data_IF_130190196671
#
_entry.id   IF_130190196671
#
_cell.length_a   1.000
_cell.length_b   1.000
_cell.length_c   1.000
_cell.angle_alpha   90.00
_cell.angle_beta   90.00
_cell.angle_gamma   90.00
#
_symmetry.space_group_name_H-M   'P 1'
#
loop_
_entity.id
_entity.type
_entity.pdbx_description
1 polymer ?
#
# COMPACT_ATOMS: atom_id res chain seq x y z
N UNK A 1 12.58 -25.38 1.70
CA UNK A 1 12.38 -23.63 2.46
C UNK A 1 13.81 -22.82 3.31
N UNK A 2 14.44 -21.82 2.70
CA UNK A 2 15.52 -21.42 3.43
C UNK A 2 14.46 -20.73 4.43
N UNK A 3 15.08 -21.20 5.76
CA UNK A 3 14.69 -20.11 6.51
C UNK A 3 16.41 -18.75 7.40
N UNK A 4 17.24 -19.08 6.70
CA UNK A 4 18.34 -18.39 6.70
C UNK A 4 19.00 -18.00 5.46
N UNK A 5 19.30 -16.35 5.69
CA UNK A 5 19.84 -15.31 4.73
C UNK A 5 21.20 -15.95 4.68
N UNK A 6 21.64 -15.96 3.08
CA UNK A 6 23.35 -15.77 3.07
C UNK A 6 24.35 -14.79 3.23
N UNK A 7 25.46 -14.82 2.87
CA UNK A 7 26.18 -14.24 4.17
C UNK A 7 26.29 -12.81 3.15
N UNK A 8 26.03 -12.74 1.96
CA UNK A 8 25.83 -11.44 0.99
C UNK A 8 24.71 -10.73 1.30
N UNK A 9 23.32 -11.66 1.36
CA UNK A 9 22.31 -11.22 2.30
C UNK A 9 22.21 -10.45 3.30
N UNK A 10 23.01 -10.75 4.08
CA UNK A 10 23.28 -10.29 5.77
C UNK A 10 23.95 -9.22 5.73
N UNK A 11 25.50 -8.98 4.64
CA UNK A 11 26.12 -7.52 4.62
C UNK A 11 25.02 -6.84 3.82
N UNK A 12 24.76 -6.89 2.84
CA UNK A 12 23.33 -6.17 2.42
C UNK A 12 22.37 -5.77 3.67
N UNK A 13 22.30 -6.67 4.39
CA UNK A 13 20.80 -5.90 5.72
C UNK A 13 21.90 -5.42 6.56
N UNK A 14 23.15 -5.28 7.09
CA UNK A 14 24.03 -4.53 7.57
C UNK A 14 24.14 -3.58 7.10
N UNK A 15 24.31 -2.88 5.69
CA UNK A 15 25.13 -1.67 5.18
C UNK A 15 23.01 -0.92 5.15
N UNK A 16 21.67 -2.06 4.88
CA UNK A 16 20.19 -1.08 4.94
C UNK A 16 20.41 -0.53 6.91
N UNK A 17 20.91 -1.60 7.49
CA UNK A 17 20.49 -1.11 9.14
C UNK A 17 21.37 0.33 9.34
N UNK A 18 22.93 0.44 8.84
CA UNK A 18 23.38 1.71 9.35
C UNK A 18 22.98 2.46 8.42
N UNK A 19 23.04 2.16 7.54
CA UNK A 19 22.24 3.71 6.89
C UNK A 19 20.86 4.21 7.27
N UNK A 20 19.85 3.41 7.29
CA UNK A 20 18.70 3.69 8.43
C UNK A 20 19.21 4.62 9.44
N UNK A 21 20.01 3.33 10.26
CA UNK A 21 20.51 4.61 12.01
C UNK A 21 20.84 5.69 11.43
N UNK A 22 21.76 5.89 10.88
CA UNK A 22 22.49 7.06 10.68
C UNK A 22 21.25 8.37 10.57
N UNK A 23 20.78 7.68 9.29
CA UNK A 23 19.38 9.15 8.94
C UNK A 23 18.70 8.72 9.89
N UNK A 24 18.10 8.25 10.95
CA UNK A 24 17.40 8.13 11.58
C UNK A 24 18.00 8.60 13.22
N UNK A 25 19.00 8.32 13.44
CA UNK A 25 19.46 9.22 14.10
C UNK A 25 20.04 10.53 14.16
N UNK A 26 20.16 10.72 13.23
CA UNK A 26 21.03 12.30 12.74
C UNK A 26 19.42 13.25 11.91
N UNK A 27 19.63 13.29 10.69
CA UNK A 27 19.27 14.48 10.05
C UNK A 27 17.44 14.28 10.52
N UNK A 28 17.33 13.05 9.88
CA UNK A 28 15.71 13.03 10.11
C UNK A 28 15.20 12.09 11.15
N UNK A 29 15.61 12.08 12.84
CA UNK A 29 15.51 11.86 14.13
C UNK A 29 14.15 12.28 14.30
N UNK A 30 14.06 13.12 14.07
CA UNK A 30 12.21 13.94 14.22
C UNK A 30 10.98 13.47 13.92
N UNK A 31 11.28 12.88 12.67
CA UNK A 31 10.39 11.53 12.14
C UNK A 31 10.19 10.09 11.92
N UNK A 32 11.40 9.91 12.68
CA UNK A 32 11.26 8.42 13.87
C UNK A 32 10.28 8.24 14.33
N UNK A 33 9.60 7.14 13.80
CA UNK A 33 8.45 5.89 15.04
C UNK A 33 7.22 6.96 14.48
N UNK A 34 7.26 8.14 13.87
CA UNK A 34 5.78 8.88 13.52
C UNK A 34 5.07 7.15 12.71
N UNK A 35 3.68 6.97 13.31
CA UNK A 35 2.61 6.06 13.14
C UNK A 35 1.74 6.69 12.10
N UNK A 36 1.14 8.48 12.22
CA UNK A 36 0.10 9.21 11.55
C UNK A 36 0.92 8.99 9.82
N UNK A 37 0.17 8.55 9.50
CA UNK A 37 0.34 8.98 7.72
C UNK A 37 0.32 10.48 7.14
N UNK A 38 -0.54 11.45 7.75
CA UNK A 38 -0.50 12.61 7.38
C UNK A 38 0.28 13.60 8.13
N UNK A 39 1.12 12.96 9.41
CA UNK A 39 2.04 13.90 9.87
C UNK A 39 3.53 14.21 9.78
N UNK A 40 4.02 15.61 9.34
CA UNK A 40 4.92 15.66 8.96
C UNK A 40 5.46 15.67 7.31
N UNK A 41 4.04 15.52 6.87
CA UNK A 41 4.28 15.42 5.26
C UNK A 41 5.88 16.39 4.64
N UNK A 42 5.82 17.59 4.67
CA UNK A 42 6.97 17.49 3.64
C UNK A 42 8.13 17.56 3.97
N UNK A 43 8.65 16.72 5.92
CA UNK A 43 9.95 16.02 6.01
C UNK A 43 10.00 14.96 5.47
N UNK A 44 8.51 14.07 5.08
CA UNK A 44 8.41 12.65 4.69
C UNK A 44 8.73 12.66 3.43
N UNK A 45 8.34 13.97 2.73
CA UNK A 45 8.85 14.29 1.37
C UNK A 45 10.22 14.19 0.59
N UNK A 46 10.83 15.25 1.68
CA UNK A 46 12.47 15.30 2.36
C UNK A 46 13.11 13.75 2.63
N UNK A 47 12.41 12.83 3.19
CA UNK A 47 12.67 11.29 3.71
C UNK A 47 12.74 10.70 1.97
N UNK A 48 11.50 11.04 1.70
CA UNK A 48 11.40 9.72 0.15
C UNK A 48 12.55 10.23 -0.58
N UNK A 49 13.02 11.71 -1.05
CA UNK A 49 13.89 12.09 -1.75
C UNK A 49 15.54 11.91 -1.16
N UNK A 50 15.55 11.89 0.29
CA UNK A 50 16.82 10.88 1.01
C UNK A 50 16.97 9.48 0.36
N UNK A 51 15.90 8.88 0.78
CA UNK A 51 15.83 7.60 -0.03
C UNK A 51 16.05 7.11 -1.78
N UNK A 52 15.41 8.25 -2.50
CA UNK A 52 16.13 8.08 -3.92
C UNK A 52 17.72 8.55 -3.85
N UNK A 53 17.80 9.79 -3.89
CA UNK A 53 19.60 9.77 -3.68
C UNK A 53 20.19 8.89 -3.09
N UNK A 54 20.06 8.04 -2.21
CA UNK A 54 20.81 6.91 -1.75
C UNK A 54 20.54 5.45 -2.55
N UNK A 55 19.37 5.67 -3.40
CA UNK A 55 18.96 4.59 -4.19
C UNK A 55 17.90 3.37 -3.37
N UNK A 56 17.20 3.71 -2.46
CA UNK A 56 16.35 3.25 -1.26
C UNK A 56 14.91 3.13 -1.96
N UNK A 57 14.68 4.09 -2.94
CA UNK A 57 13.58 4.16 -2.83
C UNK A 57 12.70 2.66 -3.39
N UNK A 58 13.46 2.55 -4.84
CA UNK A 58 12.80 1.49 -5.38
C UNK A 58 13.82 0.44 -5.99
N UNK A 59 14.13 -0.55 -4.75
CA UNK A 59 15.24 -1.13 -5.12
C UNK A 59 15.42 -2.47 -5.75
N UNK A 60 13.67 -3.13 -6.26
CA UNK A 60 13.67 -4.07 -7.04
C UNK A 60 13.80 -3.51 -8.28
N UNK A 61 13.80 -2.34 -9.01
CA UNK A 61 13.66 -1.81 -10.18
C UNK A 61 14.94 -2.24 -10.81
N UNK A 62 15.10 -2.06 -12.01
CA UNK A 62 15.85 -2.29 -12.90
C UNK A 62 17.08 -0.77 -12.42
N UNK A 63 18.69 -1.06 -12.71
CA UNK A 63 19.48 0.17 -12.33
C UNK A 63 18.78 1.24 -13.62
N UNK A 64 19.02 1.27 -14.65
CA UNK A 64 18.32 1.80 -15.96
C UNK A 64 17.33 3.37 -15.31
N UNK A 65 16.88 2.43 -14.47
CA UNK A 65 15.35 3.69 -13.67
C UNK A 65 15.45 3.82 -12.20
N UNK A 66 16.79 3.79 -12.00
CA UNK A 66 17.08 4.23 -10.19
C UNK A 66 16.93 3.08 -9.21
N UNK A 67 16.68 1.37 -9.60
CA UNK A 67 17.08 0.76 -8.76
C UNK A 67 18.24 -0.21 -8.21
N UNK A 68 18.06 -1.08 -7.55
CA UNK A 68 19.41 -1.73 -7.49
C UNK A 68 19.35 -3.30 -8.10
N UNK A 69 18.59 -3.70 -8.86
CA UNK A 69 18.32 -4.68 -9.16
C UNK A 69 17.87 -5.96 -8.00
N UNK A 70 17.87 -5.34 -7.08
CA UNK A 70 17.43 -5.91 -5.66
C UNK A 70 16.62 -7.06 -6.19
N UNK A 71 17.20 -8.95 -5.52
CA UNK A 71 16.30 -9.91 -5.59
C UNK A 71 15.08 -9.43 -4.54
N UNK A 72 14.35 -10.30 -4.59
CA UNK A 72 13.27 -11.03 -3.61
C UNK A 72 13.50 -10.53 -1.91
N UNK A 73 14.75 -11.36 -1.69
CA UNK A 73 15.06 -11.66 -0.40
C UNK A 73 15.78 -10.36 -0.21
N UNK A 74 16.19 -9.40 -0.83
CA UNK A 74 17.08 -8.04 -0.31
C UNK A 74 15.61 -7.20 -0.35
N UNK A 75 14.88 -7.48 -0.79
CA UNK A 75 13.57 -7.00 -1.37
C UNK A 75 13.13 -6.71 0.35
N UNK A 76 13.04 -7.67 1.11
CA UNK A 76 12.24 -8.15 2.17
C UNK A 76 13.16 -7.55 3.24
N UNK A 77 14.39 -8.07 3.52
CA UNK A 77 15.71 -7.67 4.34
C UNK A 77 15.73 -6.08 4.38
N UNK A 78 15.48 -5.12 3.17
CA UNK A 78 15.05 -3.71 3.04
C UNK A 78 13.69 -3.47 3.66
N UNK A 79 12.60 -3.91 3.64
CA UNK A 79 11.45 -3.68 4.46
C UNK A 79 11.62 -4.36 5.90
N UNK A 80 12.68 -5.10 6.04
CA UNK A 80 12.38 -5.58 7.58
C UNK A 80 13.19 -4.86 8.28
N UNK A 81 14.42 -4.13 7.74
CA UNK A 81 15.43 -3.40 8.54
C UNK A 81 14.67 -1.82 8.66
N UNK A 82 13.76 -1.43 7.45
CA UNK A 82 12.74 -0.23 7.43
C UNK A 82 12.11 -0.22 9.06
N UNK A 83 11.34 -1.08 8.63
CA UNK A 83 10.40 -1.33 10.16
C UNK A 83 11.04 -1.31 11.43
N UNK A 84 12.25 -1.91 11.39
CA UNK A 84 13.05 -2.56 12.58
C UNK A 84 13.64 -0.98 13.01
N UNK A 85 13.87 -0.53 12.31
CA UNK A 85 14.73 1.37 12.71
C UNK A 85 13.33 2.14 12.74
N UNK A 86 12.31 1.81 12.88
CA UNK A 86 11.01 2.71 13.32
C UNK A 86 10.70 3.88 12.16
N UNK A 87 11.53 3.48 10.81
CA UNK A 87 11.13 4.58 9.95
C UNK A 87 10.01 5.18 9.13
N UNK A 88 9.63 6.13 8.65
CA UNK A 88 8.02 6.73 8.66
C UNK A 88 7.46 5.84 7.52
N UNK A 89 6.21 5.88 7.73
CA UNK A 89 5.31 5.25 6.44
C UNK A 89 5.54 6.55 5.05
N UNK A 90 5.56 5.42 3.70
CA UNK A 90 6.44 6.01 2.80
C UNK A 90 5.43 6.65 2.12
N UNK A 91 5.56 8.27 1.51
CA UNK A 91 4.10 8.64 0.98
C UNK A 91 4.40 8.61 -0.76
N UNK A 92 5.42 7.81 -0.90
CA UNK A 92 5.92 7.70 -2.21
C UNK A 92 5.48 5.65 -2.56
N UNK A 93 5.24 5.40 -1.62
CA UNK A 93 4.09 3.88 -1.57
C UNK A 93 3.77 3.60 -2.97
N UNK A 94 3.09 4.46 -3.44
CA UNK A 94 1.70 4.00 -4.69
C UNK A 94 2.20 4.03 -5.57
N UNK A 95 3.38 5.00 -5.45
CA UNK A 95 4.07 5.02 -7.04
C UNK A 95 5.08 3.74 -7.29
N UNK A 96 5.98 3.50 -6.36
CA UNK A 96 7.27 2.82 -5.97
C UNK A 96 6.20 1.08 -6.30
N UNK A 97 5.32 1.10 -5.29
CA UNK A 97 4.53 -0.31 -5.21
C UNK A 97 3.77 -0.93 -6.39
N UNK A 98 3.10 0.14 -6.84
CA UNK A 98 2.10 -0.14 -7.96
C UNK A 98 2.18 0.42 -9.31
N UNK A 99 2.08 2.01 -9.54
CA UNK A 99 2.16 2.56 -10.64
C UNK A 99 3.69 2.08 -11.42
N UNK A 100 4.67 2.34 -10.51
CA UNK A 100 5.92 1.63 -11.04
C UNK A 100 6.22 0.12 -11.84
N UNK A 101 5.79 -0.70 -11.43
CA UNK A 101 5.72 -2.25 -11.72
C UNK A 101 4.66 -2.12 -12.67
N UNK A 102 3.47 -1.19 -12.54
CA UNK A 102 2.54 -1.26 -13.86
C UNK A 102 3.29 -0.87 -15.13
N UNK A 103 3.96 0.49 -15.01
CA UNK A 103 4.72 0.81 -16.44
C UNK A 103 5.71 0.15 -16.80
N UNK A 104 6.22 -0.46 -15.79
CA UNK A 104 7.45 -1.31 -16.10
C UNK A 104 6.95 -2.74 -16.96
N UNK A 105 5.67 -2.75 -16.64
CA UNK A 105 5.52 -4.47 -17.37
C UNK A 105 4.47 -4.14 -18.43
N UNK A 106 3.61 -3.17 -18.75
CA UNK A 106 2.56 -2.39 -19.51
C UNK A 106 2.77 -1.13 -20.22
N UNK A 107 3.22 -0.08 -19.51
CA UNK A 107 4.14 1.11 -20.04
C UNK A 107 4.83 1.04 -21.64
N UNK A 108 4.88 1.90 -22.30
CA UNK A 108 6.10 1.94 -23.34
C UNK A 108 7.00 2.60 -22.45
N UNK A 109 8.14 2.52 -23.65
CA UNK A 109 9.48 3.09 -23.32
C UNK A 109 9.57 4.70 -23.02
N UNK A 110 8.71 5.07 -23.84
CA UNK A 110 8.70 6.98 -23.39
C UNK A 110 7.96 6.95 -22.18
N UNK A 111 6.88 6.51 -21.59
CA UNK A 111 6.54 5.86 -20.45
C UNK A 111 7.83 5.91 -18.92
N UNK A 112 8.27 4.44 -19.35
CA UNK A 112 9.37 4.56 -18.73
C UNK A 112 10.05 5.14 -18.05
N UNK A 113 10.98 5.94 -19.26
CA UNK A 113 11.71 7.26 -19.08
C UNK A 113 11.36 8.14 -18.13
N UNK A 114 10.24 9.00 -19.05
CA UNK A 114 10.11 10.07 -18.26
C UNK A 114 9.27 9.87 -17.05
N UNK A 115 8.67 8.74 -16.13
CA UNK A 115 8.17 8.28 -14.89
C UNK A 115 8.98 7.45 -13.69
N UNK A 116 9.57 6.95 -14.50
CA UNK A 116 10.17 5.43 -13.30
C UNK A 116 11.54 6.55 -12.51
N UNK A 117 12.06 7.33 -13.51
CA UNK A 117 13.36 7.77 -13.01
C UNK A 117 12.91 8.90 -11.25
N UNK A 118 11.90 9.57 -12.40
CA UNK A 118 11.18 10.54 -11.12
C UNK A 118 10.68 10.02 -9.78
N UNK A 119 9.79 9.02 -9.69
CA UNK A 119 9.64 7.95 -8.88
C UNK A 119 10.94 7.16 -7.74
N UNK A 120 11.47 6.90 -8.92
CA UNK A 120 12.56 6.26 -7.99
C UNK A 120 13.73 7.24 -7.15
N UNK A 121 13.73 8.73 -7.66
CA UNK A 121 14.37 9.72 -6.85
C UNK A 121 13.75 10.33 -5.62
N UNK A 122 12.37 9.92 -5.71
CA UNK A 122 11.72 10.34 -4.38
C UNK A 122 11.16 11.44 -4.93
N UNK A 123 11.39 12.41 -6.01
CA UNK A 123 10.34 13.59 -7.12
C UNK A 123 9.34 13.96 -7.36
N UNK A 124 8.85 12.66 -7.37
CA UNK A 124 7.36 12.52 -8.09
C UNK A 124 5.91 11.31 -6.49
N UNK A 125 5.39 12.31 -6.18
CA UNK A 125 4.57 11.52 -5.64
C UNK A 125 3.25 10.90 -6.18
N UNK A 126 2.66 9.78 -5.92
CA UNK A 126 1.23 8.72 -7.23
C UNK A 126 0.41 8.72 -5.99
N UNK A 127 -0.92 8.95 -6.30
CA UNK A 127 -1.65 8.21 -6.05
C UNK A 127 -3.13 7.38 -6.84
N UNK A 128 -3.82 6.16 -6.23
CA UNK A 128 -4.88 5.07 -6.72
C UNK A 128 -5.82 5.66 -7.35
N UNK A 129 -6.61 5.97 -7.97
CA UNK A 129 -7.72 6.66 -8.90
C UNK A 129 -8.57 5.31 -9.14
N UNK A 130 -8.84 4.06 -8.04
CA UNK A 130 -9.76 2.77 -8.45
C UNK A 130 -11.28 3.07 -8.19
N UNK A 131 -10.98 3.33 -6.77
CA UNK A 131 -12.53 3.11 -6.06
C UNK A 131 -13.60 4.12 -6.75
N UNK A 132 -14.94 3.85 -6.32
CA UNK A 132 -15.96 5.14 -6.70
C UNK A 132 -17.10 4.97 -5.60
N UNK A 133 -17.48 6.07 -5.73
CA UNK A 133 -19.03 5.27 -4.50
C UNK A 133 -19.51 4.29 -4.40
N UNK A 134 -19.77 3.91 -5.96
CA UNK A 134 -20.23 2.92 -5.99
C UNK A 134 -19.68 1.87 -6.59
N UNK A 135 -18.79 1.90 -6.79
CA UNK A 135 -17.80 0.50 -7.76
C UNK A 135 -16.51 0.78 -6.50
N UNK A 136 -16.65 -0.29 -5.75
CA UNK A 136 -15.21 -0.73 -4.60
C UNK A 136 -15.39 -2.38 -4.90
N UNK A 137 -15.72 -3.15 -4.39
CA UNK A 137 -15.57 -4.68 -4.66
C UNK A 137 -15.92 -5.25 -5.82
N UNK A 138 -16.85 -4.54 -7.07
CA UNK A 138 -17.59 -4.31 -7.82
C UNK A 138 -16.69 -3.46 -8.55
N UNK A 139 -15.24 -3.29 -9.09
CA UNK A 139 -14.19 -2.34 -9.78
C UNK A 139 -14.61 -2.47 -10.76
N UNK A 140 -15.45 -3.67 -11.72
CA UNK A 140 -15.71 -3.67 -13.14
C UNK A 140 -16.81 -2.34 -13.98
N UNK A 141 -17.64 -2.15 -12.48
CA UNK A 141 -18.55 -1.09 -12.54
C UNK A 141 -17.91 0.56 -12.70
N UNK A 142 -16.55 1.03 -12.52
CA UNK A 142 -16.65 2.24 -12.54
C UNK A 142 -17.36 2.76 -13.55
N UNK A 143 -17.63 4.38 -13.64
CA UNK A 143 -18.63 5.48 -13.88
C UNK A 143 -17.56 6.18 -14.25
N UNK A 144 -16.46 6.96 -14.00
CA UNK A 144 -15.75 7.83 -14.38
C UNK A 144 -15.16 7.49 -15.84
N UNK A 145 -15.56 8.43 -16.65
CA UNK A 145 -15.80 8.15 -18.01
C UNK A 145 -14.28 9.15 -18.63
N UNK A 146 -13.54 8.88 -19.75
CA UNK A 146 -12.75 9.90 -20.46
C UNK A 146 -13.01 9.91 -21.88
N UNK A 147 -12.99 10.83 -22.78
CA UNK A 147 -12.93 11.15 -24.04
C UNK A 147 -12.04 11.80 -24.84
N UNK A 148 -11.37 11.05 -25.76
CA UNK A 148 -10.06 11.85 -26.08
C UNK A 148 -10.21 13.07 -27.03
N UNK A 149 -10.08 14.36 -27.13
CA UNK A 149 -10.56 15.47 -27.73
C UNK A 149 -8.85 16.42 -28.27
N UNK A 150 -9.14 16.68 -28.91
CA UNK A 150 -8.24 17.99 -29.62
C UNK A 150 -8.07 18.84 -28.33
N UNK A 151 -7.05 19.07 -27.63
CA UNK A 151 -6.30 20.05 -26.98
C UNK A 151 -5.03 21.06 -27.95
N UNK A 152 -4.57 22.41 -27.32
CA UNK A 152 -3.90 23.24 -27.29
C UNK A 152 -2.26 22.66 -27.79
N UNK A 153 -1.99 21.05 -27.28
CA UNK A 153 -0.90 20.42 -27.80
C UNK A 153 -0.65 19.35 -27.96
N UNK A 154 -1.73 19.16 -28.92
CA UNK A 154 -2.11 17.72 -29.61
C UNK A 154 -3.62 16.86 -28.76
N UNK A 155 -3.64 15.89 -29.35
CA UNK A 155 -4.39 15.05 -28.39
C UNK A 155 -4.71 15.05 -27.03
N UNK A 156 -5.79 14.85 -26.38
CA UNK A 156 -5.85 14.92 -24.80
C UNK A 156 -6.94 13.79 -24.12
N UNK A 157 -6.87 13.12 -23.61
CA UNK A 157 -7.82 12.59 -22.38
C UNK A 157 -8.47 13.72 -21.72
N UNK A 158 -9.98 13.89 -21.58
CA UNK A 158 -10.65 14.70 -20.94
C UNK A 158 -11.28 14.03 -19.68
N UNK A 159 -11.22 14.04 -18.53
CA UNK A 159 -11.91 13.32 -17.59
C UNK A 159 -12.80 13.74 -16.74
N UNK A 160 -14.01 13.15 -16.73
CA UNK A 160 -15.31 13.14 -16.21
C UNK A 160 -15.78 11.88 -14.96
N UNK A 161 -15.51 12.31 -13.92
CA UNK A 161 -15.95 11.68 -12.23
C UNK A 161 -15.59 11.73 -11.23
N UNK A 162 -15.56 11.01 -10.24
CA UNK A 162 -15.12 10.80 -9.00
C UNK A 162 -14.84 9.46 -8.33
N UNK A 163 -13.66 9.31 -7.93
CA UNK A 163 -12.71 8.96 -6.85
C UNK A 163 -12.85 8.65 -5.61
N UNK A 164 -12.91 7.85 -4.80
CA UNK A 164 -13.15 7.52 -3.38
C UNK A 164 -11.80 6.76 -3.09
N UNK A 165 -11.83 6.95 -1.64
CA UNK A 165 -10.41 6.28 -1.09
C UNK A 165 -9.12 6.49 -1.30
N UNK A 166 -8.84 7.07 -2.25
CA UNK A 166 -7.86 7.88 -3.08
C UNK A 166 -6.54 7.77 -1.90
N UNK A 167 -5.92 6.92 -1.62
CA UNK A 167 -4.74 6.94 -0.62
C UNK A 167 -4.06 8.52 -0.69
N UNK A 168 -3.62 9.27 -0.04
CA UNK A 168 -2.71 10.33 0.34
C UNK A 168 -2.69 11.20 -0.98
N UNK A 169 -4.00 11.35 -2.05
CA UNK A 169 -3.75 12.04 -2.86
C UNK A 169 -3.84 13.18 -2.86
N UNK A 170 -3.91 14.05 -1.62
CA UNK A 170 -3.84 15.37 -1.19
C UNK A 170 -2.10 15.51 -1.19
N UNK A 171 -1.03 14.74 -1.26
CA UNK A 171 0.37 15.05 -1.08
C UNK A 171 0.63 14.09 -2.66
N UNK A 172 -0.12 13.79 -3.21
CA UNK A 172 0.20 12.96 -5.23
C UNK A 172 0.74 13.81 -6.27
N UNK A 173 1.55 13.49 -7.20
CA UNK A 173 2.01 14.84 -8.20
C UNK A 173 1.23 13.75 -9.40
N UNK A 174 0.81 12.38 -9.01
CA UNK A 174 -0.32 11.89 -10.37
C UNK A 174 -0.87 10.91 -9.73
N UNK A 175 -1.56 10.52 -10.09
CA UNK A 175 -2.93 9.75 -10.09
C UNK A 175 -3.02 8.67 -11.04
N UNK A 176 -2.72 7.26 -10.99
CA UNK A 176 -3.42 6.31 -11.94
C UNK A 176 -4.85 6.04 -11.71
N UNK A 177 -5.37 6.32 -13.18
CA UNK A 177 -6.76 6.29 -12.60
C UNK A 177 -7.48 4.97 -13.89
N UNK A 178 -8.00 4.46 -13.03
CA UNK A 178 -9.31 3.35 -14.11
C UNK A 178 -10.51 4.07 -14.72
N UNK A 179 -10.78 4.41 -15.52
CA UNK A 179 -12.39 5.51 -15.87
C UNK A 179 -12.02 4.30 -17.81
N UNK A 180 -13.79 4.71 -17.85
CA UNK A 180 -14.37 4.03 -19.28
C UNK A 180 -13.91 5.04 -20.18
N UNK A 181 -13.46 4.51 -21.55
CA UNK A 181 -12.57 5.40 -22.69
C UNK A 181 -13.62 4.91 -23.67
N UNK A 182 -14.72 3.98 -24.07
CA UNK A 182 -15.37 3.19 -24.89
C UNK A 182 -16.87 3.39 -24.88
N UNK A 183 -17.18 4.62 -25.43
CA UNK A 183 -18.93 4.81 -25.02
C UNK A 183 -19.80 3.64 -25.42
N UNK A 184 -20.54 3.32 -24.35
CA UNK A 184 -21.36 2.34 -24.74
C UNK A 184 -21.35 1.17 -23.93
N UNK A 185 -19.84 0.70 -23.34
CA UNK A 185 -19.47 -0.30 -22.73
C UNK A 185 -20.01 -0.66 -21.70
N UNK A 186 -19.42 -2.14 -20.94
CA UNK A 186 -20.14 -1.90 -19.52
C UNK A 186 -19.12 -3.26 -19.10
N UNK A 187 -18.77 -3.04 -17.39
CA UNK A 187 -18.25 -4.57 -16.32
C UNK A 187 -16.96 -4.27 -17.16
N UNK A 188 -16.12 -5.00 -17.51
CA UNK A 188 -14.96 -5.36 -17.96
C UNK A 188 -14.46 -4.16 -19.41
N UNK A 189 -14.91 -4.12 -20.10
CA UNK A 189 -14.93 -3.85 -21.61
C UNK A 189 -14.48 -2.29 -21.76
N UNK A 190 -13.83 -1.90 -22.33
CA UNK A 190 -13.77 -0.14 -22.67
C UNK A 190 -13.01 0.08 -21.60
N UNK A 191 -12.14 0.02 -20.55
CA UNK A 191 -12.03 0.55 -19.74
C UNK A 191 -10.33 0.63 -19.94
N UNK A 192 -9.99 2.21 -19.46
CA UNK A 192 -8.49 2.49 -19.86
C UNK A 192 -8.03 2.87 -18.85
N UNK A 193 -6.36 2.94 -18.20
CA UNK A 193 -5.74 2.96 -17.60
C UNK A 193 -5.12 4.16 -17.96
N UNK A 194 -5.41 5.21 -17.26
CA UNK A 194 -4.70 6.92 -17.51
C UNK A 194 -3.80 7.20 -16.37
N UNK A 195 -2.50 8.01 -16.87
CA UNK A 195 -1.88 8.43 -16.16
C UNK A 195 -1.82 10.08 -15.86
N UNK A 196 -2.78 10.91 -14.87
CA UNK A 196 -3.49 12.19 -14.69
C UNK A 196 -2.50 12.74 -13.64
N UNK A 197 -1.80 14.35 -14.19
CA UNK A 197 -1.39 15.07 -13.77
C UNK A 197 -2.29 15.34 -12.35
N UNK A 198 -2.13 15.63 -10.95
CA UNK A 198 -2.85 15.94 -10.07
C UNK A 198 -3.27 17.85 -10.28
N UNK A 199 -1.90 18.23 -10.05
CA UNK A 199 -2.01 20.02 -10.02
C UNK A 199 -2.60 20.57 -11.80
N UNK A 200 -3.76 20.24 -11.99
CA UNK A 200 -4.64 21.08 -12.61
C UNK A 200 -6.35 21.62 -11.84
N UNK A 201 -6.52 22.86 -12.77
CA UNK A 201 -8.12 23.24 -12.54
C UNK A 201 -9.01 21.85 -12.60
N UNK A 202 -9.26 21.14 -13.49
CA UNK A 202 -9.96 20.56 -13.46
C UNK A 202 -9.75 18.69 -12.83
N UNK A 203 -9.05 18.90 -11.18
CA UNK A 203 -8.76 18.20 -10.00
C UNK A 203 -9.25 18.39 -9.07
N UNK A 204 -10.36 18.09 -8.14
CA UNK A 204 -10.78 18.91 -6.79
C UNK A 204 -10.01 17.84 -5.78
N UNK A 205 -9.67 18.20 -4.78
CA UNK A 205 -9.01 16.84 -3.88
C UNK A 205 -10.17 17.18 -2.53
N UNK A 206 -10.84 16.19 -2.06
CA UNK A 206 -11.67 16.27 -0.70
C UNK A 206 -11.10 15.67 0.05
N UNK A 207 -10.10 15.50 1.51
CA UNK A 207 -9.73 14.80 2.53
C UNK A 207 -11.36 14.00 3.24
N UNK A 208 -11.18 12.63 3.29
CA UNK A 208 -12.00 11.35 4.12
C UNK A 208 -11.76 12.26 5.77
N UNK A 209 -12.00 12.66 6.57
CA UNK A 209 -12.16 12.29 7.89
C UNK A 209 -12.14 11.17 8.24
N UNK A 210 -11.25 10.23 8.73
CA UNK A 210 -12.05 8.98 9.56
C UNK A 210 -11.97 9.05 10.81
N UNK A 211 -12.63 7.54 11.10
CA UNK A 211 -12.66 7.39 12.80
C UNK A 211 -11.43 7.51 13.33
N UNK A 212 -10.70 7.33 12.85
CA UNK A 212 -8.75 7.67 13.43
C UNK A 212 -8.65 9.53 13.42
N UNK A 213 -9.72 10.39 12.90
CA UNK A 213 -9.34 11.61 13.38
C UNK A 213 -8.33 11.82 11.86
N UNK A 214 -7.89 11.54 11.36
CA UNK A 214 -6.93 11.60 10.06
C UNK A 214 -7.91 11.49 8.72
N UNK A 215 -6.79 12.23 8.09
CA UNK A 215 -7.38 12.09 6.12
C UNK A 215 -6.23 11.68 5.28
N UNK A 216 -6.11 10.21 5.69
CA UNK A 216 -5.51 9.53 4.74
C UNK A 216 -5.81 9.53 3.31
N UNK A 217 -7.03 8.54 3.12
CA UNK A 217 -8.40 8.86 2.41
C UNK A 217 -8.77 10.58 1.75
N UNK A 218 -8.99 9.78 0.08
CA UNK A 218 -9.59 11.65 -0.13
C UNK A 218 -10.68 11.03 -1.40
N UNK A 219 -11.64 11.58 -1.21
CA UNK A 219 -12.55 11.65 -2.65
C UNK A 219 -11.69 12.91 -3.46
N UNK A 220 -11.73 12.05 -4.92
CA UNK A 220 -11.12 13.06 -6.25
C UNK A 220 -11.65 13.54 -6.94
N UNK A 221 -12.50 14.37 -7.59
CA UNK A 221 -13.45 14.65 -8.37
C UNK A 221 -12.52 15.30 -9.59
N UNK A 222 -13.14 14.52 -11.02
CA UNK A 222 -12.49 14.64 -12.10
C UNK A 222 -13.14 15.40 -12.85
N UNK A 223 -13.46 17.01 -13.34
CA UNK A 223 -14.24 17.88 -13.97
C UNK A 223 -13.80 18.53 -14.74
N UNK A 224 -13.38 17.78 -15.76
CA UNK A 224 -12.70 17.95 -17.11
C UNK A 224 -11.21 18.13 -17.36
N UNK A 225 -10.92 17.21 -16.29
CA UNK A 225 -9.10 16.93 -16.29
C UNK A 225 -8.50 16.39 -17.05
N UNK A 226 -7.42 17.09 -17.80
CA UNK A 226 -6.86 16.70 -18.99
C UNK A 226 -5.79 15.84 -18.51
N UNK A 227 -5.31 14.70 -19.43
CA UNK A 227 -3.51 14.21 -19.81
C UNK A 227 -3.31 14.05 -20.97
N UNK A 228 -2.47 14.09 -21.27
CA UNK A 228 -1.97 13.32 -22.86
C UNK A 228 -2.27 12.20 -23.45
N UNK A 229 -2.68 12.30 -24.37
CA UNK A 229 -2.84 10.41 -25.47
C UNK A 229 -1.99 9.99 -24.99
N UNK A 230 -0.51 9.94 -25.25
CA UNK A 230 0.80 9.04 -24.62
C UNK A 230 0.59 8.25 -23.31
N UNK A 231 -0.65 9.49 -22.16
CA UNK A 231 -0.42 8.69 -20.91
C UNK A 231 -1.53 7.28 -20.25
N UNK A 232 -1.69 7.03 -21.69
CA UNK A 232 -2.82 5.36 -21.29
C UNK A 232 -1.41 4.93 -21.42
N UNK A 233 -1.28 3.58 -20.31
CA UNK A 233 -1.05 2.37 -19.96
C UNK A 233 -1.54 1.54 -20.64
N UNK A 234 -0.97 0.61 -21.79
CA UNK A 234 -1.34 -0.41 -22.77
C UNK A 234 -2.27 0.14 -24.00
N UNK A 235 -3.06 -0.73 -24.01
CA UNK A 235 -4.00 0.01 -25.55
C UNK A 235 -5.18 0.85 -24.58
N UNK A 236 -5.97 1.61 -25.29
CA UNK A 236 -6.76 2.15 -25.36
C UNK A 236 -7.81 0.85 -24.99
N UNK A 237 -8.86 0.96 -23.95
CA UNK A 237 -10.30 0.05 -23.81
C UNK A 237 -9.55 -1.48 -23.37
N UNK A 238 -8.29 -1.27 -23.05
CA UNK A 238 -8.08 -2.80 -22.62
C UNK A 238 -7.05 -2.70 -21.10
N UNK A 239 -7.53 -1.70 -20.23
CA UNK A 239 -6.99 -1.22 -19.24
C UNK A 239 -7.66 -2.42 -18.03
N UNK A 240 -8.44 -2.76 -18.57
CA UNK A 240 -9.04 -3.96 -17.09
C UNK A 240 -7.91 -4.73 -16.63
N UNK A 241 -7.21 -5.34 -17.44
CA UNK A 241 -6.02 -6.35 -17.46
C UNK A 241 -4.96 -5.99 -17.07
N UNK A 242 -4.28 -4.19 -17.04
CA UNK A 242 -3.38 -3.42 -16.14
C UNK A 242 -3.84 -3.02 -15.11
N UNK A 243 -5.32 -2.55 -14.79
CA UNK A 243 -5.66 -2.99 -13.55
C UNK A 243 -5.40 -3.86 -12.71
N UNK A 244 -5.53 -4.99 -13.01
CA UNK A 244 -5.74 -6.45 -12.60
C UNK A 244 -3.88 -6.66 -12.24
N UNK A 245 -3.07 -6.52 -13.57
CA UNK A 245 -1.74 -6.38 -13.19
C UNK A 245 -1.23 -5.76 -11.86
N UNK A 246 -1.16 -4.66 -11.71
CA UNK A 246 -1.28 -3.36 -10.68
C UNK A 246 -2.25 -3.98 -8.93
N UNK A 247 -3.39 -4.54 -9.21
CA UNK A 247 -3.63 -5.74 -7.65
C UNK A 247 -2.83 -6.52 -7.53
N UNK A 248 -2.07 -7.44 -8.55
CA UNK A 248 -1.39 -8.17 -8.09
C UNK A 248 -0.04 -8.13 -7.92
N UNK A 249 0.47 -6.98 -7.60
CA UNK A 249 1.70 -6.36 -7.19
C UNK A 249 1.68 -5.65 -5.79
N UNK A 250 0.62 -5.53 -5.30
CA UNK A 250 -0.46 -5.00 -4.42
C UNK A 250 0.76 -6.29 -3.29
N UNK A 251 0.14 -7.46 -3.54
CA UNK A 251 0.85 -8.91 -3.05
C UNK A 251 2.17 -9.34 -2.59
N UNK A 252 3.38 -7.83 -3.23
CA UNK A 252 4.36 -8.56 -3.49
C UNK A 252 5.00 -8.21 -2.00
N UNK A 253 6.03 -7.35 -2.15
CA UNK A 253 7.04 -7.54 -0.79
C UNK A 253 6.55 -6.65 -0.09
N UNK A 254 5.42 -5.79 -0.13
CA UNK A 254 5.09 -4.30 1.08
C UNK A 254 4.17 -5.89 1.73
N UNK A 255 3.50 -6.51 1.52
CA UNK A 255 2.92 -7.36 2.24
C UNK A 255 3.87 -8.49 3.26
N UNK A 256 5.11 -8.43 2.63
CA UNK A 256 5.58 -9.61 3.42
C UNK A 256 6.19 -8.90 4.71
N UNK A 257 6.59 -7.26 4.19
CA UNK A 257 7.15 -6.56 5.20
C UNK A 257 5.91 -6.19 6.44
N UNK A 258 4.78 -6.07 6.05
CA UNK A 258 3.81 -5.43 7.35
C UNK A 258 3.80 -6.24 8.33
N UNK A 259 4.47 -7.59 8.09
CA UNK A 259 4.40 -8.28 9.64
C UNK A 259 5.65 -7.83 10.58
N UNK A 260 6.66 -7.17 10.07
CA UNK A 260 7.47 -6.12 11.02
C UNK A 260 6.66 -6.01 11.63
N UNK A 261 6.10 -4.59 10.73
CA UNK A 261 5.42 -3.40 11.83
C UNK A 261 4.16 -3.99 12.41
N UNK A 262 3.48 -4.70 11.97
CA UNK A 262 3.01 -5.79 13.20
C UNK A 262 3.69 -6.26 14.74
N UNK A 263 4.92 -6.57 14.24
CA UNK A 263 5.89 -6.51 15.28
C UNK A 263 6.00 -5.61 16.22
N UNK A 264 6.20 -4.89 16.05
CA UNK A 264 6.41 -2.81 16.86
C UNK A 264 5.55 -2.86 17.39
N UNK A 265 4.20 -2.26 16.96
CA UNK A 265 2.54 -2.76 17.52
C UNK A 265 2.42 -4.20 18.25
N UNK A 266 2.96 -5.16 18.63
CA UNK A 266 2.97 -6.10 19.35
C UNK A 266 3.67 -5.92 20.89
N UNK A 267 4.50 -5.07 20.08
CA UNK A 267 5.52 -4.83 21.41
C UNK A 267 4.91 -4.05 22.05
N UNK A 268 4.55 -2.40 21.57
CA UNK A 268 4.12 -1.64 22.37
C UNK A 268 3.01 -1.76 23.28
N UNK A 269 1.77 -2.95 22.93
CA UNK A 269 0.88 -4.01 23.66
C UNK A 269 1.57 -4.31 25.38
N UNK A 270 2.88 -5.13 24.58
CA UNK A 270 3.37 -5.60 26.00
C UNK A 270 3.86 -4.74 26.57
N UNK A 271 4.95 -3.90 26.21
CA UNK A 271 5.29 -2.38 26.77
C UNK A 271 4.31 -1.61 27.52
N UNK A 272 2.80 -1.48 27.34
CA UNK A 272 1.86 -0.46 27.96
C UNK A 272 1.46 -1.93 29.10
N UNK A 273 1.22 -3.50 28.61
CA UNK A 273 0.69 -4.09 30.07
C UNK A 273 1.56 -4.55 30.92
N UNK A 274 3.39 -4.28 30.55
CA UNK A 274 4.30 -4.04 31.82
C UNK A 274 4.15 -3.10 32.46
N UNK A 275 3.83 -2.03 31.79
CA UNK A 275 4.15 -0.87 32.51
C UNK A 275 2.51 -0.80 33.53
N UNK A 276 1.33 -0.81 32.94
CA UNK A 276 0.05 -0.96 33.96
C UNK A 276 -0.21 -1.95 34.74
N UNK A 277 1.02 -2.95 34.68
CA UNK A 277 0.47 -4.27 35.31
C UNK A 277 -0.70 -5.56 34.84
N UNK A 278 -1.00 -5.04 33.63
CA UNK A 278 -1.53 -5.70 33.30
C UNK A 278 -0.98 -7.21 32.74
N UNK A 279 0.17 -7.10 32.64
CA UNK A 279 1.31 -8.47 32.25
C UNK A 279 0.81 -9.47 33.07
N UNK A 280 0.89 -9.39 34.36
CA UNK A 280 0.46 -10.44 35.26
C UNK A 280 -1.07 -11.15 35.05
N UNK A 281 -1.86 -10.41 34.27
CA UNK A 281 -3.41 -10.80 34.24
C UNK A 281 -3.00 -12.24 33.49
N UNK A 282 -3.14 -13.16 33.82
CA UNK A 282 -2.72 -14.64 32.95
C UNK A 282 -3.68 -14.55 31.77
N UNK A 283 -4.81 -13.81 31.64
CA UNK A 283 -5.99 -13.70 30.44
C UNK A 283 -5.03 -13.01 29.14
N UNK A 284 -4.84 -11.88 29.63
CA UNK A 284 -4.02 -10.44 28.81
C UNK A 284 -2.53 -11.54 28.42
N UNK A 285 -1.69 -12.80 29.35
CA UNK A 285 -0.99 -12.87 28.75
C UNK A 285 -0.97 -14.13 27.67
N UNK A 286 -2.20 -15.26 27.71
CA UNK A 286 -2.47 -16.13 26.83
C UNK A 286 -2.80 -15.53 26.30
N UNK A 287 -3.53 -14.24 25.36
CA UNK A 287 -3.86 -13.34 23.93
C UNK A 287 -2.76 -12.81 23.95
N UNK A 288 -1.15 -12.45 24.81
CA UNK A 288 -0.54 -11.80 24.25
C UNK A 288 0.70 -13.20 23.14
N UNK A 289 0.75 -14.29 23.76
CA UNK A 289 1.33 -15.37 23.28
C UNK A 289 0.36 -16.11 21.79
N UNK A 290 -0.83 -15.66 21.78
CA UNK A 290 -1.91 -16.06 20.87
C UNK A 290 -1.22 -15.25 19.65
N UNK A 291 -1.08 -13.76 19.94
CA UNK A 291 -0.76 -12.81 19.10
C UNK A 291 0.65 -13.50 18.89
N UNK A 292 1.41 -13.02 19.29
CA UNK A 292 2.83 -13.82 19.28
C UNK A 292 3.17 -14.93 18.26
N UNK A 293 2.39 -16.41 18.53
CA UNK A 293 1.92 -17.16 17.56
C UNK A 293 1.72 -16.69 16.08
N UNK A 294 0.47 -16.03 16.21
CA UNK A 294 -0.02 -15.71 14.79
C UNK A 294 0.62 -14.82 13.88
N UNK A 295 1.56 -13.61 14.44
CA UNK A 295 2.79 -13.25 13.85
C UNK A 295 3.64 -13.77 13.31
N UNK A 296 4.57 -15.20 14.54
CA UNK A 296 5.14 -16.30 13.54
C UNK A 296 5.09 -17.31 12.33
N UNK A 297 3.29 -17.28 12.38
CA UNK A 297 2.29 -18.05 11.45
C UNK A 297 2.64 -16.98 10.25
N UNK A 298 2.65 -15.59 10.14
CA UNK A 298 2.40 -14.70 9.14
C UNK A 298 4.03 -14.87 8.74
N UNK A 299 5.09 -14.66 9.22
CA UNK A 299 6.62 -14.82 8.62
C UNK A 299 6.67 -15.50 8.18
N UNK A 300 6.64 -17.13 9.15
CA UNK A 300 6.74 -18.25 8.18
C UNK A 300 5.87 -18.23 6.56
N UNK A 301 4.65 -18.03 6.63
CA UNK A 301 4.05 -17.59 4.96
C UNK A 301 4.82 -17.13 4.46
N UNK A 302 5.28 -15.69 4.82
CA UNK A 302 5.96 -15.00 4.14
C UNK A 302 6.83 -14.87 3.22
N UNK A 303 7.97 -15.90 4.15
CA UNK A 303 9.50 -16.91 3.45
C UNK A 303 8.84 -17.99 2.73
N UNK A 304 7.43 -18.79 3.06
CA UNK A 304 6.92 -19.48 2.25
C UNK A 304 6.42 -19.24 0.62
N UNK A 305 5.97 -18.01 0.84
CA UNK A 305 5.40 -16.99 -0.32
C UNK A 305 6.95 -16.62 -1.50
N UNK A 306 8.15 -15.88 -0.78
CA UNK A 306 9.21 -15.57 -1.03
C UNK A 306 9.85 -16.79 -2.24
N UNK A 307 9.67 -17.76 -1.41
CA UNK A 307 10.71 -19.53 -1.83
C UNK A 307 9.64 -20.07 -3.52
N UNK A 308 8.12 -19.71 -2.67
CA UNK A 308 7.40 -19.99 -4.64
C UNK A 308 7.61 -19.10 -4.98
N UNK A 309 7.64 -17.77 -5.32
CA UNK A 309 8.14 -16.71 -6.18
C UNK A 309 9.36 -16.97 -7.46
N UNK A 310 10.53 -18.18 -6.17
CA UNK A 310 11.46 -17.95 -7.33
C UNK A 310 11.08 -18.94 -8.11
N UNK A 311 9.95 -20.03 -7.89
CA UNK A 311 9.84 -21.13 -8.54
C UNK A 311 8.54 -21.28 -9.55
N UNK A 312 8.01 -20.00 -9.39
CA UNK A 312 7.01 -18.95 -10.14
C UNK A 312 5.42 -19.91 -10.02
N UNK A 313 5.59 -20.85 -8.98
CA UNK A 313 4.67 -21.32 -8.46
C UNK A 313 3.77 -20.69 -7.29
N UNK A 314 2.39 -20.54 -7.54
CA UNK A 314 1.72 -19.94 -6.73
C UNK A 314 1.29 -20.58 -5.80
N UNK A 315 1.75 -20.55 -4.30
CA UNK A 315 1.54 -21.46 -3.27
C UNK A 315 0.18 -20.76 -2.08
N UNK A 316 -0.34 -21.55 -1.88
CA UNK A 316 -1.27 -21.90 -0.79
C UNK A 316 -1.41 -20.76 0.05
N UNK A 317 -0.74 -20.67 0.20
CA UNK A 317 -0.18 -19.17 1.77
C UNK A 317 -0.86 -17.43 0.68
N UNK A 318 -0.74 -17.44 -0.58
CA UNK A 318 -1.08 -16.16 -0.89
C UNK A 318 -2.27 -16.28 -1.48
N UNK A 319 -3.11 -17.39 -1.40
CA UNK A 319 -4.35 -16.89 -1.22
C UNK A 319 -5.28 -16.51 0.21
N UNK A 320 -4.48 -17.43 1.24
CA UNK A 320 -5.36 -17.02 2.22
C UNK A 320 -4.76 -15.96 3.56
N UNK A 321 -3.10 -15.35 3.05
CA UNK A 321 -2.22 -14.76 3.82
C UNK A 321 -2.98 -12.88 4.30
N UNK A 322 -3.70 -12.79 3.03
CA UNK A 322 -4.55 -11.66 3.72
C UNK A 322 -6.30 -11.26 4.76
N UNK A 323 -6.62 -12.65 4.61
CA UNK A 323 -7.59 -12.62 5.02
C UNK A 323 -7.12 -13.30 6.49
N UNK A 324 -5.75 -13.95 6.78
CA UNK A 324 -5.32 -14.34 7.98
C UNK A 324 -4.70 -13.10 8.80
N UNK A 325 -4.12 -11.98 8.02
CA UNK A 325 -3.46 -11.28 8.42
C UNK A 325 -4.25 -9.88 9.54
N UNK A 326 -5.32 -9.88 8.50
CA UNK A 326 -6.79 -8.78 8.44
C UNK A 326 -7.29 -9.06 9.71
N UNK A 327 -7.97 -10.42 9.71
CA UNK A 327 -8.13 -11.01 11.11
C UNK A 327 -7.87 -10.85 12.30
N UNK A 328 -5.98 -11.41 12.17
CA UNK A 328 -5.18 -11.10 13.31
C UNK A 328 -5.47 -9.46 13.63
N UNK A 329 -4.71 -8.97 12.37
CA UNK A 329 -4.35 -7.69 13.39
C UNK A 329 -5.55 -6.86 13.70
N UNK A 330 -7.14 -6.97 13.32
CA UNK A 330 -8.15 -6.66 14.23
C UNK A 330 -8.35 -7.50 15.66
N UNK A 331 -8.16 -7.95 15.60
CA UNK A 331 -7.79 -8.96 16.89
C UNK A 331 -6.76 -8.38 18.01
N UNK A 332 -5.53 -8.25 17.04
CA UNK A 332 -4.49 -7.50 18.15
C UNK A 332 -4.65 -6.33 18.68
N UNK A 333 -5.92 -5.40 17.86
CA UNK A 333 -6.70 -3.82 18.22
C UNK A 333 -7.67 -4.18 19.56
N UNK A 334 -8.43 -5.60 19.56
CA UNK A 334 -9.00 -5.90 20.60
C UNK A 334 -8.13 -6.19 21.83
N UNK A 335 -6.93 -6.70 21.96
CA UNK A 335 -6.09 -7.01 22.66
C UNK A 335 -5.54 -5.57 23.01
N UNK A 336 -5.23 -4.52 22.16
CA UNK A 336 -4.41 -3.35 22.74
C UNK A 336 -5.88 -2.95 23.76
N UNK A 337 -6.71 -2.97 23.27
CA UNK A 337 -7.88 -1.79 24.12
C UNK A 337 -7.92 -2.78 25.30
N UNK A 338 -7.92 -3.96 25.29
CA UNK A 338 -8.26 -4.79 27.37
C UNK A 338 -6.97 -4.40 28.02
N UNK A 339 -5.75 -3.84 27.06
CA UNK A 339 -4.89 -3.81 28.20
C UNK A 339 -4.50 -2.94 28.58
N UNK A 340 -5.16 -1.57 27.95
CA UNK A 340 -4.71 -0.31 27.41
C UNK A 340 -6.30 0.28 29.08
N UNK A 341 -7.38 -0.65 28.84
CA UNK A 341 -8.37 -0.90 30.15
C UNK A 341 -9.13 0.79 29.69
N UNK A 342 -9.77 1.61 30.83
CA UNK A 342 -10.37 2.70 30.58
C UNK A 342 -9.87 3.93 29.92
N UNK A 343 -8.56 3.80 29.90
CA UNK A 343 -7.40 4.76 29.38
C UNK A 343 -7.38 4.55 27.87
N UNK A 344 -8.03 3.70 27.15
CA UNK A 344 -8.12 3.13 25.98
C UNK A 344 -9.13 4.18 24.82
N UNK A 345 -10.21 4.14 26.23
CA UNK A 345 -11.26 4.86 26.14
C UNK A 345 -11.48 6.22 26.05
N UNK A 346 -10.69 6.94 26.78
CA UNK A 346 -10.50 8.47 26.53
C UNK A 346 -9.88 8.81 25.57
N UNK A 347 -10.69 10.01 25.07
CA UNK A 347 -9.84 10.99 24.06
C UNK A 347 -10.09 12.43 24.40
N UNK A 348 -8.50 12.88 23.73
CA UNK A 348 -8.22 14.32 24.28
C UNK A 348 -9.57 15.11 23.19
N UNK A 349 -9.73 16.55 24.03
CA UNK A 349 -10.73 17.35 23.35
C UNK A 349 -10.22 17.60 22.05
N UNK A 350 -8.66 17.88 21.58
CA UNK A 350 -8.30 17.66 20.04
C UNK A 350 -8.41 16.48 19.22
N UNK A 351 -8.93 15.47 19.96
CA UNK A 351 -8.83 14.10 19.28
C UNK A 351 -7.93 13.90 18.72
N UNK A 352 -6.90 13.81 19.54
CA UNK A 352 -5.47 13.21 19.84
C UNK A 352 -5.88 11.26 20.16
N UNK A 353 -5.27 10.44 19.62
CA UNK A 353 -5.95 9.45 19.92
C UNK A 353 -4.42 9.14 19.89
N UNK A 354 -4.14 8.08 21.62
CA UNK A 354 -2.69 7.47 21.56
C UNK A 354 -2.64 6.47 20.63
N UNK A 355 -1.82 5.85 20.44
CA UNK A 355 -0.91 5.23 18.61
C UNK A 355 -1.75 3.87 18.76
N UNK A 356 -2.27 3.14 20.13
CA UNK A 356 -3.09 1.84 20.17
C UNK A 356 -4.79 1.70 20.38
N UNK A 357 -5.24 3.01 20.75
CA UNK A 357 -6.47 3.44 20.39
C UNK A 357 -6.73 3.52 18.67
N UNK A 358 -5.50 4.02 18.14
CA UNK A 358 -5.76 4.97 16.62
C UNK A 358 -5.64 3.24 16.51
N UNK A 359 -4.52 2.68 16.30
CA UNK A 359 -4.29 1.04 15.30
C UNK A 359 -5.81 0.22 15.51
N UNK A 360 -6.42 0.27 16.76
CA UNK A 360 -7.51 -0.55 16.99
C UNK A 360 -8.91 0.02 16.04
N UNK A 361 -9.04 1.37 16.29
CA UNK A 361 -9.87 2.31 15.20
C UNK A 361 -9.51 1.76 13.88
N UNK A 362 -8.17 2.09 13.04
CA UNK A 362 -7.70 1.70 11.85
C UNK A 362 -7.85 0.10 11.24
N UNK A 363 -7.70 -0.89 12.47
CA UNK A 363 -7.90 -2.14 12.22
C UNK A 363 -9.40 -2.60 11.56
N UNK A 364 -9.86 -2.55 11.98
CA UNK A 364 -11.71 -2.08 11.47
C UNK A 364 -11.75 -2.43 9.72
N UNK A 365 -10.90 -1.55 9.31
CA UNK A 365 -10.72 -1.34 7.86
C UNK A 365 -10.50 -2.75 7.26
N UNK A 366 -9.30 -2.71 7.97
CA UNK A 366 -8.27 -3.98 7.51
C UNK A 366 -9.39 -5.24 6.65
N UNK A 367 -10.37 -5.64 6.89
CA UNK A 367 -11.01 -6.64 6.57
C UNK A 367 -11.59 -6.18 5.62
N UNK A 368 -11.91 -5.01 5.16
CA UNK A 368 -12.66 -3.96 4.27
C UNK A 368 -11.57 -3.78 2.41
N UNK A 369 -10.94 -3.38 2.94
CA UNK A 369 -9.76 -2.64 2.03
C UNK A 369 -8.85 -3.65 1.26
N UNK A 370 -8.07 -4.14 0.64
CA UNK A 370 -7.30 -4.47 -0.60
C UNK A 370 -8.04 -6.22 -0.91
N UNK A 371 -9.38 -5.71 -1.13
CA UNK A 371 -10.72 -7.02 -1.42
C UNK A 371 -10.86 -7.22 0.43
N UNK A 372 -12.04 -7.43 0.07
CA UNK A 372 -12.81 -7.93 1.17
C UNK A 372 -12.66 -8.86 1.76
N UNK A 373 -12.62 -9.64 3.51
CA UNK A 373 -12.79 -10.83 3.70
C UNK A 373 -13.60 -11.66 2.91
N UNK A 374 -14.90 -11.18 2.55
CA UNK A 374 -16.00 -12.11 1.67
C UNK A 374 -15.07 -12.35 0.44
N UNK A 375 -14.85 -11.71 -0.32
CA UNK A 375 -14.13 -11.58 -1.88
C UNK A 375 -12.83 -12.58 -1.54
N UNK A 376 -11.99 -12.28 -0.76
CA UNK A 376 -10.85 -13.21 -0.24
C UNK A 376 -11.13 -14.94 -0.42
N UNK A 377 -12.52 -14.81 0.41
CA UNK A 377 -13.20 -16.53 0.57
C UNK A 377 -13.04 -16.41 -0.73
N UNK A 378 -14.18 -15.83 -1.58
CA UNK A 378 -14.44 -16.45 -2.70
C UNK A 378 -13.02 -16.80 -3.98
N UNK A 379 -12.19 -15.77 -3.89
CA UNK A 379 -10.70 -16.11 -4.55
C UNK A 379 -10.05 -17.70 -4.12
N UNK A 380 -10.23 -17.98 -3.08
CA UNK A 380 -10.04 -19.34 -2.05
C UNK A 380 -10.66 -20.54 -2.68
N UNK A 381 -12.14 -20.13 -2.59
CA UNK A 381 -13.05 -21.32 -3.10
C UNK A 381 -13.05 -21.31 -4.47
N UNK A 382 -12.77 -20.36 -5.69
CA UNK A 382 -12.89 -20.65 -7.18
C UNK A 382 -11.31 -21.10 -7.36
N UNK A 383 -10.23 -20.37 -6.76
CA UNK A 383 -8.92 -20.50 -7.47
C UNK A 383 -7.92 -21.10 -7.11
N UNK A 384 -7.97 -21.34 -5.40
CA UNK A 384 -7.14 -22.49 -4.58
C UNK A 384 -8.40 -23.79 -4.75
N UNK A 385 -9.07 -23.76 -4.26
CA UNK A 385 -9.69 -25.21 -4.44
C UNK A 385 -10.78 -25.91 -5.55
N UNK A 386 -10.80 -25.13 -6.23
CA UNK A 386 -11.82 -25.26 -7.62
C UNK A 386 -12.97 -25.32 -7.64
N UNK A 387 -13.49 -24.75 -7.13
CA UNK A 387 -14.99 -24.57 -6.59
C UNK A 387 -15.71 -23.94 -7.60
N UNK A 388 -16.88 -24.28 -8.00
CA UNK A 388 -17.97 -23.64 -8.96
C UNK A 388 -17.82 -22.15 -8.58
N UNK A 389 -17.78 -21.23 -9.45
CA UNK A 389 -18.46 -19.69 -9.22
C UNK A 389 -19.73 -19.61 -8.73
N UNK A 390 -19.74 -18.73 -7.73
CA UNK A 390 -21.18 -17.99 -7.73
C UNK A 390 -21.74 -17.53 -8.39
N UNK A 391 -22.98 -18.44 -8.69
CA UNK A 391 -23.96 -17.70 -9.93
C UNK A 391 -24.31 -16.12 -9.74
N UNK A 392 -23.94 -15.27 -11.05
CA UNK A 392 -23.97 -14.24 -10.86
C UNK A 392 -25.74 -13.63 -11.57
N UNK A 393 -26.40 -13.57 -10.77
CA UNK A 393 -27.85 -13.06 -10.65
C UNK A 393 -28.18 -12.02 -11.60
#
# INVERSE_FOLDING_TARGET
>A
MKLSFTVEQEAFRAEVAAWLDEQLSGPFADIRGITSQTAAAQRRQDWEKALGVAGWCAIGWPKQYGGRDADLAQQVIFAEEYARARAPGRLGHMGVELAGPTILHFGSEVQKERFLPKMSAGEEMWCQGYSEPGAGSDLSNVRTKASLEDGPNGKQWVIEGQKTWTSLAQFADWCFVICRTVPGTKGRDGLSYLLVPMDQSGVEIRPIRQITGEGDFNEVFFNGAVTAEENVVGEPGKGWQVAMGTLSFERGVSTLAQQMNFSNELAAIVDSANSNGQAQNPMIRQRIAKSWRGLQTMRASALRMLSGAETGALTGPQYTYKIFWATWHRELGELAMDVLGQAGEVVSTDYDLPDLSRMFLFSRADTIYAGTNQIQRNLIAERALGMPKEPRG
#
